data_IF_698106156691
#
_entry.id   IF_698106156691
#
_cell.length_a   1.000
_cell.length_b   1.000
_cell.length_c   1.000
_cell.angle_alpha   90.00
_cell.angle_beta   90.00
_cell.angle_gamma   90.00
#
_symmetry.space_group_name_H-M   'P 1'
#
loop_
_entity.id
_entity.type
_entity.pdbx_description
1 polymer ?
#
# COMPACT_ATOMS: atom_id res chain seq x y z
N UNK A 1 0.81 12.24 13.25
CA UNK A 1 1.11 11.09 13.61
C UNK A 1 3.36 11.19 13.63
N UNK A 2 3.47 10.44 14.27
CA UNK A 2 4.89 10.26 14.75
C UNK A 2 5.50 9.28 14.06
N UNK A 3 6.18 9.01 12.77
CA UNK A 3 6.85 8.06 11.70
C UNK A 3 6.77 6.26 12.98
N UNK A 4 7.12 6.45 13.89
CA UNK A 4 7.30 5.26 15.16
C UNK A 4 5.63 4.69 15.18
N UNK A 5 4.80 5.56 15.16
CA UNK A 5 3.34 5.08 15.74
C UNK A 5 2.85 4.84 14.34
N UNK A 6 3.22 5.26 13.33
CA UNK A 6 3.05 4.83 12.02
C UNK A 6 3.41 3.40 11.75
N UNK A 7 5.06 3.21 11.70
CA UNK A 7 5.37 1.19 11.55
C UNK A 7 4.78 0.59 12.55
N UNK A 8 4.43 1.02 14.26
CA UNK A 8 3.22 0.31 14.97
C UNK A 8 1.97 -0.05 14.05
N UNK A 9 1.34 0.49 13.85
CA UNK A 9 0.13 0.23 12.79
C UNK A 9 0.25 -0.52 11.69
N UNK A 10 1.50 -0.58 10.61
CA UNK A 10 1.65 -1.26 9.55
C UNK A 10 1.85 -2.40 9.93
N UNK A 11 3.21 -2.56 10.79
CA UNK A 11 3.45 -3.98 11.28
C UNK A 11 2.18 -4.94 12.03
N UNK A 12 1.38 -4.03 12.20
CA UNK A 12 0.06 -4.85 12.73
C UNK A 12 -0.99 -5.56 11.14
N UNK A 13 -0.61 -4.92 10.43
CA UNK A 13 -1.40 -5.82 8.94
C UNK A 13 -0.32 -7.13 8.52
N UNK A 14 -0.82 -8.38 8.37
CA UNK A 14 -0.72 -9.50 8.17
C UNK A 14 -1.09 -9.79 6.72
N UNK A 15 -0.57 -11.19 5.96
CA UNK A 15 -0.99 -11.50 4.70
C UNK A 15 -2.30 -12.23 4.70
N UNK A 16 -3.33 -12.60 6.54
CA UNK A 16 -4.29 -12.45 6.45
C UNK A 16 -5.16 -11.30 6.50
N UNK A 17 -4.57 -10.24 6.94
CA UNK A 17 -5.64 -9.09 7.59
C UNK A 17 -6.92 -9.16 6.52
N UNK A 18 -7.43 -8.69 6.89
CA UNK A 18 -9.31 -8.28 5.75
C UNK A 18 -8.37 -6.72 4.86
N UNK A 19 -9.11 -6.83 3.99
CA UNK A 19 -9.86 -5.02 3.34
C UNK A 19 -9.30 -4.12 4.00
N UNK A 20 -10.82 -4.73 4.54
CA UNK A 20 -11.18 -3.50 5.80
C UNK A 20 -10.18 -2.66 6.53
N UNK A 21 -9.45 -4.10 7.30
CA UNK A 21 -8.23 -3.39 7.78
C UNK A 21 -6.83 -2.93 7.47
N UNK A 22 -6.29 -3.37 6.58
CA UNK A 22 -5.86 -2.18 5.77
C UNK A 22 -5.93 -0.64 4.99
N UNK A 23 -7.43 -0.83 5.11
CA UNK A 23 -8.67 0.80 4.84
C UNK A 23 -7.97 1.54 6.21
N UNK A 24 -8.86 0.38 7.13
CA UNK A 24 -8.78 1.43 8.89
C UNK A 24 -7.01 1.85 8.99
N UNK A 25 -6.13 1.13 8.49
CA UNK A 25 -4.91 1.54 8.76
C UNK A 25 -4.19 2.42 8.05
N UNK A 26 -4.62 2.74 6.87
CA UNK A 26 -4.01 3.84 6.34
C UNK A 26 -4.85 4.97 6.48
N UNK A 27 -6.38 5.09 6.44
CA UNK A 27 -7.24 5.93 7.33
C UNK A 27 -6.60 6.52 8.12
N UNK A 28 -6.34 5.62 9.30
CA UNK A 28 -5.72 6.11 10.76
C UNK A 28 -4.46 6.84 10.79
N UNK A 29 -3.03 6.31 9.80
CA UNK A 29 -2.27 6.72 9.81
C UNK A 29 -2.24 8.27 8.36
N UNK A 30 -3.41 8.44 7.82
CA UNK A 30 -3.37 9.75 7.54
C UNK A 30 -3.03 9.77 5.93
N UNK A 31 -2.48 8.26 5.07
CA UNK A 31 -1.85 7.75 4.12
C UNK A 31 -2.81 6.92 2.51
N UNK A 32 -4.06 7.34 2.93
CA UNK A 32 -5.15 6.86 1.49
C UNK A 32 -4.67 8.12 0.78
N UNK A 33 -4.37 7.32 -0.61
CA UNK A 33 -3.84 8.52 -1.16
C UNK A 33 -5.24 8.85 -2.26
N UNK A 34 -6.40 9.30 -2.19
CA UNK A 34 -7.63 9.14 -2.84
C UNK A 34 -7.40 9.60 -4.14
N UNK A 35 -5.99 10.48 -4.64
CA UNK A 35 -5.71 11.11 -5.93
C UNK A 35 -4.56 10.04 -6.14
N UNK A 36 -4.05 8.68 -6.11
CA UNK A 36 -3.28 7.99 -6.22
C UNK A 36 -3.15 7.85 -8.05
N UNK A 37 -3.84 8.15 -8.48
CA UNK A 37 -3.22 8.12 -9.79
C UNK A 37 -2.35 9.32 -10.51
N UNK A 38 -2.01 10.23 -10.14
CA UNK A 38 -1.35 11.61 -10.24
C UNK A 38 0.48 10.63 -9.93
N UNK A 39 -0.16 9.45 -8.60
CA UNK A 39 1.17 9.31 -8.57
C UNK A 39 2.02 8.01 -9.86
N UNK A 40 1.46 7.45 -10.59
CA UNK A 40 1.11 6.82 -11.47
C UNK A 40 1.52 7.04 -12.90
N UNK A 41 2.06 5.04 -13.21
CA UNK A 41 2.15 6.30 -14.96
C UNK A 41 1.47 5.33 -15.74
N UNK A 42 0.58 4.45 -15.49
CA UNK A 42 0.17 3.69 -16.66
C UNK A 42 -1.46 4.11 -16.46
N UNK A 43 -1.68 4.31 -17.79
CA UNK A 43 -3.54 4.32 -18.06
C UNK A 43 -3.50 3.62 -19.32
N UNK A 44 -4.88 2.54 -19.23
CA UNK A 44 -5.11 2.37 -17.63
C UNK A 44 -4.77 2.02 -16.71
N UNK A 45 -4.78 2.11 -15.49
CA UNK A 45 -3.92 1.19 -14.46
C UNK A 45 -3.69 -0.11 -14.51
N UNK A 46 -2.52 -0.48 -14.53
CA UNK A 46 -2.21 -1.76 -14.39
C UNK A 46 -1.26 -2.03 -12.94
N UNK A 47 -1.60 -2.33 -12.77
CA UNK A 47 -1.59 -2.54 -11.00
C UNK A 47 -0.25 -3.58 -11.15
N UNK A 48 0.13 -4.75 -11.99
CA UNK A 48 1.65 -5.18 -12.35
C UNK A 48 2.93 -4.43 -12.57
N UNK A 49 2.70 -3.65 -13.83
CA UNK A 49 3.77 -2.82 -13.98
C UNK A 49 4.21 -1.36 -13.04
N UNK A 50 3.34 -1.39 -12.33
CA UNK A 50 3.20 -0.38 -11.58
C UNK A 50 3.56 -0.39 -10.01
N UNK A 51 3.65 -1.95 -10.13
CA UNK A 51 4.66 -2.75 -8.54
C UNK A 51 5.96 -3.13 -9.08
N UNK A 52 6.05 -2.54 -10.28
CA UNK A 52 7.33 -3.22 -10.66
C UNK A 52 8.46 -1.73 -10.05
N UNK A 53 7.50 -0.90 -10.07
CA UNK A 53 8.54 0.78 -9.55
C UNK A 53 8.99 0.60 -7.74
N UNK A 54 7.76 -0.47 -7.27
CA UNK A 54 8.47 -0.33 -5.67
C UNK A 54 9.74 -0.74 -5.16
N UNK A 55 10.92 -1.17 -5.90
CA UNK A 55 12.34 -0.94 -5.64
C UNK A 55 12.55 0.58 -5.75
N UNK A 56 12.56 1.16 -6.12
CA UNK A 56 12.69 2.99 -6.53
C UNK A 56 12.00 3.68 -5.88
N UNK A 57 10.56 3.08 -5.32
CA UNK A 57 9.42 3.82 -4.24
C UNK A 57 10.18 4.95 -3.16
N UNK A 58 9.49 5.88 -3.30
CA UNK A 58 9.51 6.75 -2.06
C UNK A 58 8.34 6.55 -1.49
N UNK A 59 8.02 6.94 -0.22
CA UNK A 59 6.92 7.02 0.73
C UNK A 59 5.88 7.07 0.25
N UNK A 60 5.55 8.02 -0.38
CA UNK A 60 4.21 8.58 -0.97
C UNK A 60 4.14 7.89 -2.19
N UNK A 61 4.89 7.65 -3.18
CA UNK A 61 4.62 6.30 -4.36
C UNK A 61 4.37 5.46 -3.42
N UNK A 62 4.87 4.06 -2.07
CA UNK A 62 4.62 3.41 -1.29
C UNK A 62 2.63 3.32 -0.93
N UNK A 63 2.83 4.90 -0.66
CA UNK A 63 0.92 5.14 -0.33
C UNK A 63 -0.20 4.71 -1.27
N UNK A 64 0.43 5.67 -2.62
CA UNK A 64 -0.64 5.53 -3.88
C UNK A 64 -0.01 3.86 -4.36
N UNK A 65 0.89 3.03 -3.88
CA UNK A 65 0.66 1.83 -4.25
C UNK A 65 0.09 0.96 -3.94
N UNK A 66 -0.41 1.03 -2.73
CA UNK A 66 -0.71 0.30 -1.79
C UNK A 66 -2.48 0.89 -1.37
N UNK A 67 -2.78 1.57 -1.97
CA UNK A 67 -4.27 2.56 -2.46
C UNK A 67 -4.66 2.08 -3.52
N UNK A 68 -3.78 2.02 -4.69
CA UNK A 68 -4.19 1.44 -5.68
C UNK A 68 -5.04 -0.07 -5.53
N UNK A 69 -3.77 -0.88 -5.30
CA UNK A 69 -4.41 -2.70 -4.44
C UNK A 69 -5.73 -2.83 -4.29
N UNK A 70 -5.71 -1.83 -3.10
CA UNK A 70 -6.89 -1.86 -2.53
C UNK A 70 -8.15 -1.34 -3.48
N UNK A 71 -8.09 0.06 -4.27
CA UNK A 71 -8.74 -0.01 -4.98
C UNK A 71 -9.15 -1.15 -6.46
N UNK A 72 -8.58 -1.96 -6.61
CA UNK A 72 -8.38 -2.96 -7.86
C UNK A 72 -9.65 -3.48 -7.29
N UNK A 73 -9.44 -3.88 -5.50
CA UNK A 73 -10.54 -4.75 -5.18
C UNK A 73 -11.69 -4.35 -5.24
N UNK A 74 -11.80 -2.93 -5.02
CA UNK A 74 -13.32 -2.53 -5.75
C UNK A 74 -13.82 -2.56 -6.89
N UNK A 75 -13.09 -2.78 -7.79
CA UNK A 75 -13.45 -3.18 -9.46
C UNK A 75 -13.34 -4.42 -9.18
N UNK A 76 -12.35 -5.40 -8.99
CA UNK A 76 -12.85 -6.66 -9.34
C UNK A 76 -12.61 -7.30 -8.09
N UNK A 77 -13.74 -7.54 -7.22
CA UNK A 77 -13.57 -8.32 -6.18
C UNK A 77 -12.88 -9.41 -5.22
N UNK A 78 -12.19 -9.58 -4.61
CA UNK A 78 -10.98 -10.42 -4.17
C UNK A 78 -10.10 -10.28 -4.45
N UNK A 79 -9.71 -9.02 -5.68
CA UNK A 79 -8.16 -9.11 -6.25
C UNK A 79 -7.19 -9.30 -4.92
N UNK A 80 -7.68 -7.99 -3.81
CA UNK A 80 -6.45 -7.71 -2.97
C UNK A 80 -6.26 -8.81 -2.09
N UNK A 81 -7.35 -9.79 -1.55
CA UNK A 81 -6.92 -11.33 -0.82
C UNK A 81 -6.24 -11.81 -2.17
N UNK A 82 -6.31 -11.72 -3.02
CA UNK A 82 -5.47 -12.76 -4.15
C UNK A 82 -4.19 -12.17 -3.80
N UNK A 83 -4.07 -10.70 -3.99
CA UNK A 83 -2.75 -10.44 -4.06
C UNK A 83 -2.18 -10.71 -2.46
N UNK A 84 -2.50 -10.79 -1.58
CA UNK A 84 -1.94 -10.50 -0.21
C UNK A 84 -1.25 -12.09 -0.04
N UNK A 85 -2.62 -13.10 -0.97
CA UNK A 85 -2.09 -14.80 -0.90
C UNK A 85 -0.99 -15.14 -1.83
N UNK A 86 -0.91 -13.86 -2.53
CA UNK A 86 0.11 -13.85 -3.48
C UNK A 86 1.84 -13.47 -3.33
N UNK A 87 1.80 -13.07 -1.77
CA UNK A 87 2.83 -12.27 -1.66
C UNK A 87 3.15 -10.20 -2.43
N UNK A 88 2.30 -10.18 -2.99
CA UNK A 88 2.26 -9.07 -3.41
C UNK A 88 2.08 -8.15 -2.75
N UNK A 89 1.42 -7.57 -1.67
CA UNK A 89 1.19 -6.45 -0.55
C UNK A 89 2.32 -6.41 0.55
N UNK A 90 2.86 -7.51 0.89
CA UNK A 90 3.68 -7.29 1.78
C UNK A 90 4.96 -6.58 1.70
N UNK A 91 5.46 -6.52 0.49
CA UNK A 91 6.83 -5.65 0.11
C UNK A 91 6.64 -4.50 0.26
N UNK A 92 4.93 -4.10 -0.28
CA UNK A 92 4.88 -2.42 -0.48
C UNK A 92 4.86 -2.05 1.34
N UNK A 93 4.20 -2.98 2.38
CA UNK A 93 4.45 -2.40 3.85
C UNK A 93 5.55 -2.26 4.22
N UNK A 94 6.34 -3.12 4.30
CA UNK A 94 7.99 -3.36 4.02
C UNK A 94 9.32 -2.42 3.54
N UNK A 95 8.54 -1.99 2.78
CA UNK A 95 9.15 -0.60 2.08
C UNK A 95 8.77 1.03 2.84
N UNK A 96 7.05 0.59 2.98
CA UNK A 96 6.78 1.99 3.96
C UNK A 96 7.51 1.33 4.98
N UNK A 97 7.66 0.82 6.05
CA UNK A 97 8.09 0.65 7.46
C UNK A 97 9.66 0.91 6.94
N UNK A 98 10.71 0.83 6.04
CA UNK A 98 11.63 1.00 5.85
C UNK A 98 12.05 2.46 5.75
N UNK A 99 11.09 3.15 5.20
CA UNK A 99 11.21 4.46 4.81
C UNK A 99 11.04 5.26 6.03
N UNK A 100 10.00 4.86 6.48
CA UNK A 100 9.49 5.47 7.81
C UNK A 100 10.73 5.63 9.37
N UNK A 101 11.40 4.25 9.23
CA UNK A 101 12.08 3.79 10.07
C UNK A 101 13.88 4.59 9.80
N UNK A 102 14.29 5.21 8.87
CA UNK A 102 15.37 5.56 7.56
C UNK A 102 15.36 6.97 7.97
N UNK A 103 13.83 7.28 7.60
CA UNK A 103 13.49 9.10 7.29
C UNK A 103 13.20 9.72 8.96
N UNK A 104 13.91 9.24 9.88
CA UNK A 104 14.41 10.27 11.15
C UNK A 104 14.38 12.02 11.24
#
# INVERSE_FOLDING_TARGET
>A
MKNSEKCMILRQLTSTASVSEYYKALERIGDIKSNYGDYLITEPINCNTELERLPGADYDLCCALLTMLLREDHFSNGSFERRCKSGQVQPVIDKMISLLSNGE
#
